data_IF_275644001753
#
_entry.id   IF_275644001753
#
_cell.length_a   1.000
_cell.length_b   1.000
_cell.length_c   1.000
_cell.angle_alpha   90.00
_cell.angle_beta   90.00
_cell.angle_gamma   90.00
#
_symmetry.space_group_name_H-M   'P 1'
#
loop_
_entity.id
_entity.type
_entity.pdbx_description
1 polymer ?
#
# COMPACT_ATOMS: atom_id res chain seq x y z
N UNK A 1 2.21 -2.27 -31.43
CA UNK A 1 2.12 -0.99 -30.52
C UNK A 1 3.30 -0.86 -29.23
N UNK A 2 4.17 0.20 -29.60
CA UNK A 2 4.88 0.20 -28.19
C UNK A 2 4.60 0.46 -26.84
N UNK A 3 5.09 -0.33 -26.25
CA UNK A 3 4.48 -0.77 -24.92
C UNK A 3 5.34 0.54 -24.03
N UNK A 4 4.39 1.41 -23.42
CA UNK A 4 4.51 2.36 -22.84
C UNK A 4 5.80 2.19 -21.52
N UNK A 5 6.91 2.88 -21.17
CA UNK A 5 7.57 2.89 -20.36
C UNK A 5 6.83 2.97 -18.79
N UNK A 6 5.90 4.15 -18.86
CA UNK A 6 4.62 4.40 -17.33
C UNK A 6 3.74 3.90 -17.87
N UNK A 7 3.15 4.15 -16.66
CA UNK A 7 1.45 3.86 -16.65
C UNK A 7 1.40 4.93 -16.80
N UNK A 8 1.12 5.87 -15.64
CA UNK A 8 0.68 7.59 -15.71
C UNK A 8 2.50 8.88 -15.97
N UNK A 9 2.91 9.02 -17.31
CA UNK A 9 4.32 9.40 -17.20
C UNK A 9 4.05 11.18 -16.46
N UNK A 10 3.17 11.91 -16.52
CA UNK A 10 2.43 13.03 -16.03
C UNK A 10 3.06 12.58 -14.50
N UNK A 11 2.54 11.98 -13.70
CA UNK A 11 2.35 11.59 -12.04
C UNK A 11 4.02 11.14 -11.78
N UNK A 12 4.08 10.06 -12.73
CA UNK A 12 5.14 9.09 -12.10
C UNK A 12 6.66 9.84 -12.64
N UNK A 13 6.72 10.85 -13.45
CA UNK A 13 8.05 11.58 -13.66
C UNK A 13 7.82 13.01 -13.01
N UNK A 14 6.67 13.85 -12.58
CA UNK A 14 6.81 14.44 -12.06
C UNK A 14 7.63 15.06 -11.50
N UNK A 15 8.29 16.59 -11.52
CA UNK A 15 9.37 17.11 -10.72
C UNK A 15 8.97 17.39 -9.19
N UNK A 16 10.16 17.10 -8.59
CA UNK A 16 9.87 16.91 -7.08
C UNK A 16 9.02 18.43 -6.46
N UNK A 17 9.25 19.47 -6.95
CA UNK A 17 8.77 21.06 -6.70
C UNK A 17 7.72 20.87 -6.97
N UNK A 18 6.86 20.44 -8.00
CA UNK A 18 5.76 20.54 -8.43
C UNK A 18 4.81 19.70 -7.79
N UNK A 19 5.48 17.90 -7.96
CA UNK A 19 4.60 16.78 -7.03
C UNK A 19 4.48 17.90 -5.09
N UNK A 20 5.14 18.21 -4.78
CA UNK A 20 5.54 19.16 -3.61
C UNK A 20 4.30 20.07 -3.52
N UNK A 21 3.93 20.93 -4.61
CA UNK A 21 2.88 21.61 -4.94
C UNK A 21 1.82 21.14 -5.09
N UNK A 22 1.88 20.49 -6.29
CA UNK A 22 0.62 19.72 -6.02
C UNK A 22 -0.16 18.91 -4.66
N UNK A 23 0.69 17.86 -4.08
CA UNK A 23 0.31 17.37 -2.64
C UNK A 23 -0.05 18.59 -1.86
N UNK A 24 0.33 19.69 -1.46
CA UNK A 24 0.12 20.33 -0.66
C UNK A 24 -1.48 21.35 -1.10
N UNK A 25 -1.27 21.35 -2.64
CA UNK A 25 -2.96 21.51 -2.87
C UNK A 25 -3.95 20.91 -2.46
N UNK A 26 -3.52 19.35 -2.38
CA UNK A 26 -4.33 18.57 -2.50
C UNK A 26 -4.29 17.89 -0.92
N UNK A 27 -3.82 18.30 0.00
CA UNK A 27 -3.72 18.31 1.92
C UNK A 27 -4.76 19.36 2.15
N UNK A 28 -4.28 20.77 1.66
CA UNK A 28 -5.46 21.57 1.81
C UNK A 28 -7.20 21.57 1.58
N UNK A 29 -7.17 20.57 0.39
CA UNK A 29 -8.65 20.65 0.31
C UNK A 29 -9.12 19.26 1.05
N UNK A 30 -7.84 18.17 1.62
CA UNK A 30 -8.53 17.27 2.21
C UNK A 30 -8.76 17.32 3.76
N UNK A 31 -7.99 18.58 4.22
CA UNK A 31 -8.39 18.69 5.81
C UNK A 31 -9.31 19.61 5.39
N UNK A 32 -9.82 20.31 4.61
CA UNK A 32 -11.09 21.13 4.90
C UNK A 32 -11.86 19.79 4.49
N UNK A 33 -11.83 19.30 3.71
CA UNK A 33 -13.45 18.21 3.44
C UNK A 33 -12.97 17.73 4.99
N UNK A 34 -12.38 16.80 5.83
CA UNK A 34 -12.28 16.43 7.53
C UNK A 34 -12.70 17.58 8.03
N UNK A 35 -12.27 18.70 7.76
CA UNK A 35 -13.05 19.85 9.49
C UNK A 35 -14.61 19.80 9.04
N UNK A 36 -14.35 19.77 7.87
CA UNK A 36 -16.09 20.12 7.90
C UNK A 36 -17.06 18.97 7.70
N UNK A 37 -16.76 17.81 7.54
CA UNK A 37 -17.98 16.85 7.63
C UNK A 37 -17.62 15.55 8.44
N UNK A 38 -16.13 15.82 9.56
CA UNK A 38 -15.95 14.48 10.25
C UNK A 38 -15.78 15.07 11.64
N UNK A 39 -16.92 14.98 12.89
CA UNK A 39 -16.72 15.46 14.08
C UNK A 39 -15.40 15.12 14.67
N UNK A 40 -14.92 14.12 14.42
CA UNK A 40 -13.92 13.13 15.00
C UNK A 40 -12.69 14.18 14.81
N UNK A 41 -12.25 14.08 13.71
CA UNK A 41 -11.39 15.48 12.73
C UNK A 41 -11.39 16.99 13.38
N UNK A 42 -12.86 17.89 13.53
CA UNK A 42 -13.12 18.90 13.96
C UNK A 42 -12.71 18.92 15.33
N UNK A 43 -12.85 18.04 16.10
CA UNK A 43 -12.87 17.87 17.69
C UNK A 43 -10.85 17.75 17.70
N UNK A 44 -10.33 17.02 16.76
CA UNK A 44 -8.91 16.74 17.15
C UNK A 44 -7.99 17.88 16.33
N UNK A 45 -8.37 18.48 15.88
CA UNK A 45 -7.79 19.73 15.37
C UNK A 45 -7.97 21.01 16.13
N UNK A 46 -9.44 21.18 16.60
CA UNK A 46 -9.61 21.95 17.61
C UNK A 46 -8.87 21.88 19.00
N UNK A 47 -8.80 20.57 19.47
CA UNK A 47 -7.55 20.34 21.00
C UNK A 47 -6.06 20.64 20.25
N UNK A 48 -6.00 20.76 18.95
CA UNK A 48 -4.37 21.00 18.56
C UNK A 48 -4.34 22.59 18.47
N UNK A 49 -5.56 22.97 18.38
CA UNK A 49 -5.50 24.54 18.33
C UNK A 49 -5.23 24.79 16.37
N UNK A 50 -5.39 24.29 15.86
CA UNK A 50 -4.98 24.02 14.47
C UNK A 50 -6.52 24.16 13.22
N UNK A 51 -6.48 25.03 12.43
CA UNK A 51 -7.41 25.39 11.50
C UNK A 51 -7.09 24.83 9.97
N UNK A 52 -7.42 24.34 9.28
CA UNK A 52 -7.17 24.19 7.74
C UNK A 52 -6.30 25.41 7.06
N UNK A 53 -6.70 26.31 7.47
CA UNK A 53 -5.78 28.01 6.50
C UNK A 53 -4.40 28.19 7.32
N UNK A 54 -4.55 27.51 8.68
CA UNK A 54 -3.66 27.44 9.59
C UNK A 54 -1.80 26.77 8.53
N UNK A 55 -2.19 25.78 7.81
CA UNK A 55 -1.40 25.51 6.78
C UNK A 55 -0.96 25.82 5.65
N UNK A 56 0.18 26.24 5.44
CA UNK A 56 0.40 27.42 4.93
C UNK A 56 1.48 26.62 3.71
N UNK A 57 1.80 25.43 3.89
CA UNK A 57 3.28 24.94 3.58
C UNK A 57 3.07 23.19 3.65
N UNK A 58 3.73 22.87 2.90
CA UNK A 58 3.57 21.17 2.91
C UNK A 58 4.41 20.86 4.27
N UNK A 59 5.34 21.21 4.46
CA UNK A 59 6.01 21.37 6.17
C UNK A 59 4.94 21.77 7.27
N UNK A 60 4.18 22.24 7.12
CA UNK A 60 3.04 22.60 8.43
C UNK A 60 2.39 21.46 8.59
N UNK A 61 2.67 20.19 8.02
CA UNK A 61 1.43 19.04 8.12
C UNK A 61 1.95 18.41 9.39
N UNK A 62 3.77 18.51 9.98
CA UNK A 62 4.35 18.54 11.39
C UNK A 62 3.27 19.03 12.47
N UNK A 63 2.63 19.98 12.51
CA UNK A 63 1.84 20.37 13.32
C UNK A 63 0.76 19.78 14.06
N UNK A 64 0.22 18.68 12.68
CA UNK A 64 -1.34 18.11 12.59
C UNK A 64 -0.81 16.98 13.95
N UNK A 65 -1.59 16.54 14.65
CA UNK A 65 -1.75 15.48 15.15
C UNK A 65 -2.40 14.05 14.77
N UNK A 66 -1.50 12.94 14.94
CA UNK A 66 -1.64 11.84 14.86
C UNK A 66 -2.77 11.34 14.92
N UNK A 67 -3.07 10.10 14.01
CA UNK A 67 -4.23 9.48 13.88
C UNK A 67 -3.66 8.17 14.58
N UNK A 68 -4.26 7.30 15.52
CA UNK A 68 -3.54 6.17 15.84
C UNK A 68 -4.93 4.80 15.17
N UNK A 69 -4.37 3.91 15.57
CA UNK A 69 -5.22 2.30 14.84
C UNK A 69 -6.37 2.70 16.50
N UNK A 70 -5.28 2.96 17.70
CA UNK A 70 -6.35 2.75 18.34
C UNK A 70 -7.50 3.96 19.14
N UNK A 71 -7.26 4.86 18.69
CA UNK A 71 -7.86 5.87 18.80
C UNK A 71 -9.47 5.80 17.46
N UNK A 72 -9.08 5.09 16.57
CA UNK A 72 -10.14 4.76 15.16
C UNK A 72 -11.14 3.70 15.72
N UNK A 73 -10.20 2.85 16.70
CA UNK A 73 -11.36 1.75 17.37
C UNK A 73 -12.11 2.06 18.82
N UNK A 74 -11.55 3.07 19.46
CA UNK A 74 -12.30 3.84 20.51
C UNK A 74 -13.00 4.86 19.50
N UNK A 75 -12.91 5.54 18.56
CA UNK A 75 -14.39 5.98 18.28
C UNK A 75 -15.14 5.48 17.59
N UNK A 76 -14.81 4.45 16.74
CA UNK A 76 -15.82 3.50 16.70
C UNK A 76 -16.94 2.34 17.66
N UNK A 77 -15.85 2.30 18.43
CA UNK A 77 -16.60 1.92 19.94
C UNK A 77 -17.94 2.78 20.52
N UNK A 78 -17.28 3.72 20.44
CA UNK A 78 -18.10 5.33 21.13
C UNK A 78 -19.19 5.53 20.31
N UNK A 79 -19.04 5.27 18.86
CA UNK A 79 -20.07 5.78 17.71
C UNK A 79 -20.47 4.65 16.88
N UNK A 80 -20.95 3.77 17.16
CA UNK A 80 -21.50 2.56 15.84
C UNK A 80 -21.94 2.85 14.79
N UNK A 81 -21.75 2.16 13.67
CA UNK A 81 -20.75 1.57 13.05
C UNK A 81 -19.63 1.79 12.72
N UNK A 82 -19.21 2.69 12.10
CA UNK A 82 -18.29 3.71 11.54
C UNK A 82 -17.09 4.43 12.36
N UNK A 83 -17.52 5.01 13.21
CA UNK A 83 -17.08 6.33 14.17
C UNK A 83 -17.54 7.22 13.10
N UNK A 84 -17.09 8.49 13.97
CA UNK A 84 -17.11 9.87 13.38
C UNK A 84 -16.47 10.51 12.37
N UNK A 85 -15.10 9.63 11.93
CA UNK A 85 -14.05 10.01 11.09
C UNK A 85 -14.42 9.42 10.19
N UNK A 86 -15.42 8.96 9.47
CA UNK A 86 -16.42 8.95 8.16
C UNK A 86 -16.29 10.22 8.01
N UNK A 87 -16.14 10.61 6.04
CA UNK A 87 -16.70 12.21 5.83
C UNK A 87 -17.03 12.25 4.94
N UNK A 88 -17.39 11.36 4.31
CA UNK A 88 -18.49 11.05 2.78
C UNK A 88 -20.04 10.52 3.31
N UNK A 89 -20.91 11.37 2.77
CA UNK A 89 -22.39 10.38 3.17
C UNK A 89 -22.77 9.13 2.49
N UNK A 90 -23.38 8.79 3.40
CA UNK A 90 -24.15 7.20 2.89
C UNK A 90 -24.19 6.80 1.62
N UNK A 91 -24.84 8.15 0.98
CA UNK A 91 -25.33 7.84 -0.60
C UNK A 91 -24.03 7.66 -1.42
N UNK A 92 -23.10 7.84 -0.71
CA UNK A 92 -21.28 7.70 -1.89
C UNK A 92 -20.90 6.40 -1.56
N UNK A 93 -21.43 5.55 -0.69
CA UNK A 93 -20.51 4.43 0.04
C UNK A 93 -20.79 3.77 -1.08
N UNK A 94 -19.22 2.87 -1.77
CA UNK A 94 -19.56 1.63 -1.95
C UNK A 94 -19.07 0.37 -1.35
N UNK A 95 -17.99 0.37 -0.62
CA UNK A 95 -17.41 -0.97 -0.34
C UNK A 95 -16.99 -0.65 1.04
N UNK A 96 -16.93 -1.60 2.12
CA UNK A 96 -16.79 -1.90 3.29
C UNK A 96 -15.17 -2.63 3.31
N UNK A 97 -14.04 -2.00 3.86
CA UNK A 97 -13.12 -2.80 4.51
C UNK A 97 -12.26 -2.71 5.50
N UNK A 98 -12.56 -3.54 6.32
CA UNK A 98 -12.36 -3.85 7.77
C UNK A 98 -10.60 -4.30 7.74
N UNK A 99 -10.39 -3.51 8.46
CA UNK A 99 -8.81 -3.85 8.94
C UNK A 99 -8.81 -5.12 9.48
N UNK A 100 -7.79 -6.29 9.49
CA UNK A 100 -7.50 -7.25 10.13
C UNK A 100 -7.68 -7.69 11.59
N UNK A 101 -8.38 -7.98 12.19
CA UNK A 101 -8.38 -7.60 13.83
C UNK A 101 -7.57 -8.78 14.74
N UNK A 102 -6.33 -8.97 14.07
CA UNK A 102 -5.53 -9.48 14.74
C UNK A 102 -4.79 -9.13 16.55
N UNK A 103 -5.03 -7.86 16.71
CA UNK A 103 -4.48 -6.99 18.04
C UNK A 103 -5.91 -6.74 18.69
N UNK A 104 -7.30 -6.94 18.22
CA UNK A 104 -8.52 -6.20 18.61
C UNK A 104 -9.20 -5.95 17.88
N UNK A 105 -11.06 -4.97 17.69
CA UNK A 105 -11.27 -5.03 16.84
C UNK A 105 -11.11 -4.66 15.54
N UNK A 106 -11.46 -5.12 14.52
CA UNK A 106 -11.54 -4.71 13.65
C UNK A 106 -11.46 -3.15 13.19
N UNK A 107 -10.82 -2.08 12.45
CA UNK A 107 -11.25 -0.66 12.08
C UNK A 107 -12.31 -1.00 10.96
N UNK A 108 -13.07 -0.41 10.36
CA UNK A 108 -14.28 -0.55 9.54
C UNK A 108 -13.84 0.81 8.92
N UNK A 109 -12.99 0.93 7.76
CA UNK A 109 -12.66 1.99 6.59
C UNK A 109 -13.86 1.91 5.81
N UNK A 110 -14.35 2.53 4.90
CA UNK A 110 -15.45 2.81 3.82
C UNK A 110 -14.65 3.46 2.67
N UNK A 111 -14.91 2.91 1.68
CA UNK A 111 -14.61 3.48 0.05
C UNK A 111 -16.14 4.03 -0.40
N UNK A 112 -16.01 5.34 -0.98
CA UNK A 112 -16.55 5.79 -2.27
C UNK A 112 -16.45 4.86 -3.89
N UNK A 113 -17.26 5.41 -4.14
CA UNK A 113 -17.56 4.81 -5.59
C UNK A 113 -16.34 5.39 -6.24
N UNK A 114 -16.14 6.75 -5.98
CA UNK A 114 -14.97 7.12 -6.64
C UNK A 114 -13.25 6.45 -5.59
N UNK A 115 -13.14 6.49 -4.71
CA UNK A 115 -12.23 5.89 -3.88
C UNK A 115 -12.13 4.35 -4.43
N UNK A 116 -13.00 3.80 -5.18
CA UNK A 116 -13.07 2.29 -5.63
C UNK A 116 -12.33 2.31 -6.65
N UNK A 117 -12.41 3.63 -7.98
CA UNK A 117 -11.83 4.01 -8.92
C UNK A 117 -10.67 4.13 -9.16
N UNK A 118 -10.01 5.23 -7.86
CA UNK A 118 -9.04 5.64 -7.65
C UNK A 118 -7.68 4.68 -7.20
N UNK A 119 -8.75 3.85 -6.20
CA UNK A 119 -7.71 2.27 -5.99
C UNK A 119 -7.28 1.51 -7.10
N UNK A 120 -7.98 1.12 -7.89
CA UNK A 120 -8.01 0.31 -9.13
C UNK A 120 -6.98 1.09 -9.75
N UNK A 121 -7.07 2.72 -10.56
CA UNK A 121 -6.35 3.05 -10.90
C UNK A 121 -4.80 3.14 -10.57
N UNK A 122 -4.73 3.83 -9.15
CA UNK A 122 -3.14 3.32 -8.48
C UNK A 122 -2.87 1.93 -8.57
N UNK A 123 -3.84 0.77 -8.04
CA UNK A 123 -2.93 -0.03 -7.76
C UNK A 123 -2.45 -0.60 -9.22
N UNK A 124 -3.19 -0.38 -10.21
CA UNK A 124 -2.91 -0.62 -12.13
C UNK A 124 -1.59 0.19 -12.13
N UNK A 125 -1.31 0.99 -11.69
CA UNK A 125 -0.18 1.62 -11.91
C UNK A 125 1.21 0.96 -10.96
N UNK A 126 1.06 0.96 -9.99
CA UNK A 126 1.92 -0.08 -9.13
C UNK A 126 2.01 -1.50 -9.38
N UNK A 127 1.23 -2.04 -10.14
CA UNK A 127 1.54 -3.17 -10.87
C UNK A 127 2.37 -3.64 -12.24
N UNK A 128 2.19 -1.82 -12.86
CA UNK A 128 2.90 -1.75 -13.68
C UNK A 128 3.90 -1.10 -13.55
N UNK A 129 4.68 -1.02 -12.82
CA UNK A 129 5.71 -0.52 -12.11
C UNK A 129 6.78 -1.51 -11.72
N UNK A 130 6.20 -2.43 -11.67
CA UNK A 130 6.81 -4.34 -11.05
C UNK A 130 6.88 -4.84 -12.29
N UNK A 131 6.19 -4.74 -13.55
CA UNK A 131 6.08 -5.35 -14.86
C UNK A 131 5.20 -5.98 -15.47
N UNK A 132 4.12 -5.63 -14.98
CA UNK A 132 2.58 -6.23 -15.54
C UNK A 132 2.14 -5.46 -16.80
N UNK A 133 1.97 -6.10 -17.64
CA UNK A 133 1.20 -5.44 -18.92
C UNK A 133 -0.14 -6.21 -19.53
N UNK A 134 -0.76 -5.41 -20.34
CA UNK A 134 -1.90 -5.98 -20.89
C UNK A 134 -1.38 -7.32 -21.61
N UNK A 135 -2.35 -8.07 -21.88
CA UNK A 135 -2.28 -9.37 -22.02
C UNK A 135 -1.74 -10.60 -21.04
N UNK A 136 -0.85 -9.92 -19.97
CA UNK A 136 -0.73 -10.66 -18.75
C UNK A 136 -1.98 -11.53 -18.23
N UNK A 137 -1.67 -12.90 -17.65
CA UNK A 137 -2.80 -13.67 -16.90
C UNK A 137 -1.86 -13.40 -15.85
N UNK A 138 -3.00 -12.53 -14.83
CA UNK A 138 -2.67 -12.33 -13.13
C UNK A 138 -3.30 -13.05 -12.32
N UNK A 139 -2.62 -14.25 -11.96
CA UNK A 139 -3.41 -15.05 -11.03
C UNK A 139 -3.35 -14.42 -9.66
N UNK A 140 -4.09 -13.98 -8.57
CA UNK A 140 -4.72 -13.65 -7.96
C UNK A 140 -5.06 -14.44 -5.90
N UNK A 141 -3.58 -14.51 -5.79
CA UNK A 141 -3.45 -15.42 -4.75
C UNK A 141 -4.25 -14.93 -3.48
N UNK A 142 -4.16 -13.41 -3.21
CA UNK A 142 -4.90 -13.46 -1.86
C UNK A 142 -6.25 -13.21 -2.44
N UNK A 143 -7.24 -13.37 -0.90
CA UNK A 143 -8.82 -13.90 -0.86
C UNK A 143 -9.21 -12.73 -1.08
N UNK A 144 -10.72 -12.87 -1.09
CA UNK A 144 -11.31 -12.07 -2.07
C UNK A 144 -12.50 -11.50 -0.90
N UNK A 145 -12.34 -12.07 -0.08
CA UNK A 145 -13.03 -11.78 1.54
C UNK A 145 -13.14 -10.53 1.27
N UNK A 146 -13.57 -10.10 3.15
CA UNK A 146 -13.71 -8.35 3.43
C UNK A 146 -12.20 -7.73 3.32
N UNK A 147 -10.87 -8.55 2.89
CA UNK A 147 -9.56 -7.91 2.80
C UNK A 147 -9.45 -7.08 2.08
N UNK A 148 -8.84 -5.79 2.15
CA UNK A 148 -8.26 -4.79 0.71
C UNK A 148 -8.16 -5.39 -0.73
N UNK A 149 -6.81 -6.44 -0.42
CA UNK A 149 -5.76 -6.75 -1.18
C UNK A 149 -6.67 -7.15 -2.49
N UNK A 150 -7.34 -8.73 -2.26
CA UNK A 150 -7.66 -9.56 -3.14
C UNK A 150 -8.73 -8.67 -4.26
N UNK A 151 -9.97 -8.01 -3.68
CA UNK A 151 -10.58 -7.64 -4.53
C UNK A 151 -9.99 -6.28 -5.88
N UNK A 152 -8.95 -5.41 -4.93
CA UNK A 152 -8.49 -4.29 -5.15
C UNK A 152 -7.35 -4.84 -6.70
N UNK A 153 -6.47 -5.99 -6.29
CA UNK A 153 -5.82 -6.65 -7.39
C UNK A 153 -6.38 -6.78 -8.56
N UNK A 154 -7.79 -7.36 -8.20
CA UNK A 154 -8.86 -7.86 -9.24
C UNK A 154 -9.17 -6.27 -10.57
N UNK A 155 -9.40 -5.20 -9.37
CA UNK A 155 -10.10 -4.11 -10.15
C UNK A 155 -8.75 -3.49 -10.97
N UNK A 156 -7.81 -3.78 -10.67
CA UNK A 156 -6.63 -3.33 -11.18
C UNK A 156 -6.24 -3.83 -11.93
N UNK A 157 -5.99 -4.96 -12.39
CA UNK A 157 -6.18 -6.13 -13.26
C UNK A 157 -6.87 -5.85 -14.57
N UNK A 158 -8.24 -5.40 -14.41
CA UNK A 158 -9.05 -5.00 -15.46
C UNK A 158 -8.71 -3.62 -15.85
N UNK A 159 -8.44 -2.51 -15.11
CA UNK A 159 -7.91 -1.39 -15.19
C UNK A 159 -6.70 -1.35 -16.40
N UNK A 160 -5.62 -2.46 -15.89
CA UNK A 160 -4.60 -3.19 -16.51
C UNK A 160 -4.98 -3.83 -18.55
N UNK A 161 -6.11 -4.26 -18.09
CA UNK A 161 -6.83 -5.11 -19.36
C UNK A 161 -5.88 -6.53 -19.72
N UNK A 162 -5.59 -6.48 -18.49
CA UNK A 162 -5.14 -8.26 -18.18
C UNK A 162 -6.25 -8.85 -17.95
N UNK A 163 -6.51 -10.44 -18.56
CA UNK A 163 -7.47 -10.92 -17.64
C UNK A 163 -6.93 -11.75 -16.48
N UNK A 164 -7.72 -11.87 -15.26
CA UNK A 164 -7.72 -12.04 -13.79
C UNK A 164 -7.87 -13.30 -13.72
N UNK A 165 -7.10 -14.58 -12.90
CA UNK A 165 -7.57 -15.58 -12.55
C UNK A 165 -8.02 -15.38 -10.63
N UNK A 166 -9.28 -15.28 -10.10
CA UNK A 166 -9.54 -14.88 -8.94
C UNK A 166 -9.42 -16.04 -7.90
N UNK A 167 -8.29 -16.94 -7.88
CA UNK A 167 -7.93 -17.89 -7.48
C UNK A 167 -8.21 -17.80 -5.86
N UNK A 168 -7.79 -16.60 -4.91
CA UNK A 168 -7.87 -16.02 -3.78
C UNK A 168 -6.64 -17.53 -3.20
N UNK A 169 -6.67 -17.04 -1.65
CA UNK A 169 -6.38 -18.31 -0.71
C UNK A 169 -7.09 -19.73 -0.59
N UNK A 170 -6.18 -20.85 -1.75
CA UNK A 170 -6.25 -21.97 -1.59
C UNK A 170 -5.33 -23.01 -1.33
N UNK A 171 -5.54 -23.96 -1.51
CA UNK A 171 -4.63 -25.11 -1.74
C UNK A 171 -3.14 -24.81 -2.69
N UNK A 172 -2.21 -25.07 -2.32
CA UNK A 172 -1.04 -24.73 -3.60
C UNK A 172 -0.86 -25.53 -4.32
N UNK A 173 -1.74 -26.69 -4.21
CA UNK A 173 -1.73 -27.36 -5.28
C UNK A 173 -2.79 -27.07 -6.38
N UNK A 174 -3.67 -26.25 -6.07
CA UNK A 174 -4.54 -25.92 -6.94
C UNK A 174 -3.80 -24.29 -7.94
N UNK A 175 -3.26 -23.76 -6.90
CA UNK A 175 -2.41 -22.83 -7.49
C UNK A 175 -2.11 -23.04 -8.51
N UNK A 176 -0.75 -24.36 -8.62
CA UNK A 176 -0.25 -25.05 -9.45
C UNK A 176 -1.14 -25.05 -11.01
N UNK A 177 -2.16 -25.83 -10.67
CA UNK A 177 -3.53 -26.24 -11.49
C UNK A 177 -3.42 -24.87 -12.43
N UNK A 178 -3.50 -23.74 -11.94
CA UNK A 178 -3.90 -22.25 -12.88
C UNK A 178 -2.26 -21.89 -13.71
N UNK A 179 -1.32 -22.20 -12.74
CA UNK A 179 -0.07 -22.28 -13.54
C UNK A 179 -0.09 -22.79 -15.00
N UNK A 180 -0.42 -23.88 -15.33
CA UNK A 180 0.14 -24.63 -15.85
C UNK A 180 -1.42 -24.80 -17.03
N UNK A 181 -2.83 -24.98 -17.10
CA UNK A 181 -3.97 -25.03 -18.01
C UNK A 181 -4.31 -23.20 -18.70
N UNK A 182 -4.22 -22.21 -17.61
CA UNK A 182 -5.05 -21.00 -17.70
C UNK A 182 -3.76 -20.18 -18.32
N UNK A 183 -2.52 -20.50 -18.34
CA UNK A 183 -0.83 -20.57 -18.05
C UNK A 183 -0.90 -18.86 -17.79
N UNK A 184 -0.35 -18.76 -16.23
CA UNK A 184 -1.06 -17.15 -15.29
C UNK A 184 0.79 -17.19 -15.75
N UNK A 185 0.92 -16.01 -15.55
CA UNK A 185 2.18 -15.01 -15.95
C UNK A 185 2.61 -14.07 -15.01
N UNK A 186 1.52 -14.12 -14.37
CA UNK A 186 1.87 -13.27 -13.07
C UNK A 186 1.65 -13.95 -11.84
N UNK A 187 2.28 -14.03 -10.47
CA UNK A 187 1.20 -14.35 -9.18
C UNK A 187 1.39 -12.98 -8.33
N UNK A 188 0.75 -12.59 -7.70
CA UNK A 188 0.37 -12.00 -6.68
C UNK A 188 -0.21 -12.38 -5.50
N UNK A 189 0.81 -12.76 -4.21
CA UNK A 189 0.37 -13.18 -2.55
C UNK A 189 1.35 -12.70 -2.01
N UNK A 190 0.98 -13.66 -0.78
CA UNK A 190 1.64 -13.42 0.45
C UNK A 190 3.19 -14.21 0.22
N UNK A 191 4.59 -14.06 0.61
CA UNK A 191 6.06 -14.33 0.58
C UNK A 191 5.81 -15.66 1.27
N UNK A 192 4.85 -16.02 2.36
CA UNK A 192 5.06 -17.39 2.86
C UNK A 192 4.27 -18.18 2.11
N UNK A 193 3.47 -18.34 1.60
CA UNK A 193 2.45 -18.63 0.29
C UNK A 193 3.16 -18.73 -1.28
N UNK A 194 3.93 -18.00 -1.44
CA UNK A 194 4.76 -18.30 -2.43
C UNK A 194 5.73 -19.38 -2.30
N UNK A 195 6.47 -19.31 -1.15
CA UNK A 195 7.46 -20.04 -0.54
C UNK A 195 6.37 -21.59 -0.10
N UNK A 196 5.47 -21.75 0.08
CA UNK A 196 4.76 -23.20 0.09
C UNK A 196 4.34 -23.52 -1.01
N UNK A 197 3.98 -22.40 -2.14
CA UNK A 197 3.80 -22.96 -3.86
C UNK A 197 4.90 -23.51 -4.33
N UNK A 198 6.04 -23.09 -4.16
CA UNK A 198 7.37 -23.66 -4.52
C UNK A 198 7.81 -24.66 -4.05
N UNK A 199 7.58 -25.17 -2.56
CA UNK A 199 7.50 -26.81 -1.95
C UNK A 199 7.23 -27.37 -2.74
N UNK A 200 5.61 -27.27 -2.97
CA UNK A 200 4.43 -27.96 -3.52
C UNK A 200 4.43 -28.90 -5.00
N UNK A 201 5.62 -27.30 -5.70
CA UNK A 201 6.35 -27.71 -7.03
C UNK A 201 7.31 -28.87 -7.31
N UNK A 202 8.14 -28.52 -6.24
CA UNK A 202 9.34 -29.97 -5.99
C UNK A 202 8.92 -31.07 -5.65
N UNK A 203 7.91 -31.45 -4.84
CA UNK A 203 7.35 -32.74 -4.25
C UNK A 203 6.99 -32.88 -5.36
N UNK A 204 5.68 -32.44 -6.43
CA UNK A 204 5.35 -32.93 -7.28
C UNK A 204 5.89 -32.98 -8.92
N UNK A 205 7.53 -32.61 -8.60
CA UNK A 205 8.70 -32.57 -9.78
C UNK A 205 8.56 -31.80 -10.86
N UNK A 206 7.92 -30.42 -10.47
CA UNK A 206 7.48 -29.88 -11.67
C UNK A 206 8.34 -28.87 -11.41
N UNK A 207 9.30 -28.83 -12.70
CA UNK A 207 10.15 -27.92 -12.39
C UNK A 207 9.77 -26.07 -12.72
N UNK A 208 10.45 -25.01 -12.44
CA UNK A 208 9.95 -24.12 -12.39
C UNK A 208 10.02 -23.48 -14.10
N UNK A 209 10.64 -23.70 -14.73
CA UNK A 209 10.79 -23.62 -16.24
C UNK A 209 9.48 -24.62 -17.17
N UNK A 210 8.72 -24.57 -16.52
CA UNK A 210 7.89 -25.54 -16.97
C UNK A 210 6.50 -25.30 -16.91
N UNK A 211 6.33 -23.76 -16.32
CA UNK A 211 5.22 -22.93 -15.66
C UNK A 211 5.80 -21.53 -16.33
N UNK A 212 4.48 -20.74 -17.21
CA UNK A 212 4.48 -19.83 -17.74
C UNK A 212 4.76 -18.64 -16.86
N UNK A 213 4.75 -18.53 -15.24
CA UNK A 213 5.38 -17.68 -14.53
C UNK A 213 6.31 -16.38 -15.06
N UNK A 214 6.26 -15.23 -15.26
CA UNK A 214 7.88 -14.51 -15.67
C UNK A 214 7.72 -13.75 -14.49
N UNK A 215 7.28 -13.04 -13.40
CA UNK A 215 7.02 -12.21 -12.47
C UNK A 215 6.22 -12.38 -10.82
N UNK A 216 6.42 -11.88 -9.82
CA UNK A 216 5.82 -12.33 -8.58
C UNK A 216 5.87 -10.79 -8.22
N UNK A 217 4.30 -10.33 -7.27
CA UNK A 217 4.37 -9.22 -6.57
C UNK A 217 3.91 -9.96 -4.43
N UNK A 218 5.01 -9.72 -4.07
CA UNK A 218 4.65 -10.22 -2.65
C UNK A 218 4.43 -9.23 -1.54
N UNK A 219 3.52 -9.31 -0.84
CA UNK A 219 3.55 -8.43 0.31
C UNK A 219 2.33 -9.09 1.54
N UNK A 220 1.64 -7.63 2.16
CA UNK A 220 0.91 -8.17 3.27
C UNK A 220 1.82 -9.10 4.88
N UNK A 221 2.60 -8.98 4.42
CA UNK A 221 3.78 -9.53 5.27
C UNK A 221 4.95 -9.26 4.65
N UNK A 222 6.61 -9.17 6.03
CA UNK A 222 7.48 -9.33 5.88
C UNK A 222 8.08 -10.57 4.73
N UNK A 223 9.12 -10.18 4.17
CA UNK A 223 8.98 -11.62 3.29
C UNK A 223 10.19 -11.51 1.72
N UNK A 224 9.26 -10.51 1.03
CA UNK A 224 10.13 -10.27 -0.33
C UNK A 224 11.01 -9.22 -0.13
N UNK A 225 11.08 -8.36 0.62
CA UNK A 225 12.30 -7.62 0.83
C UNK A 225 13.53 -8.29 1.30
N UNK A 226 13.50 -9.21 2.28
CA UNK A 226 14.56 -9.99 2.52
C UNK A 226 15.26 -10.68 1.83
N UNK A 227 16.80 -10.66 1.52
CA UNK A 227 17.09 -11.26 0.13
C UNK A 227 16.93 -12.72 -0.04
N UNK A 228 17.21 -13.30 1.45
CA UNK A 228 16.94 -15.19 1.34
C UNK A 228 16.05 -15.27 1.36
N UNK A 229 14.63 -14.77 1.17
CA UNK A 229 13.83 -15.46 0.99
C UNK A 229 12.91 -14.64 -0.16
N UNK A 230 13.87 -13.98 -0.90
CA UNK A 230 13.43 -13.13 -2.16
C UNK A 230 14.25 -14.68 -3.50
N UNK A 231 15.01 -14.71 -2.81
CA UNK A 231 16.07 -15.57 -3.64
C UNK A 231 15.16 -17.35 -3.44
N UNK A 232 14.88 -17.78 -2.60
CA UNK A 232 14.23 -18.61 -2.39
C UNK A 232 13.00 -18.82 -3.16
N UNK A 233 12.32 -17.83 -3.04
CA UNK A 233 10.34 -17.63 -4.31
C UNK A 233 11.44 -17.58 -6.05
N UNK A 234 12.12 -16.69 -6.11
CA UNK A 234 12.90 -16.96 -7.27
C UNK A 234 13.24 -18.14 -7.81
N UNK A 235 14.01 -18.64 -7.19
CA UNK A 235 14.33 -19.56 -7.52
C UNK A 235 13.84 -21.19 -7.67
N UNK A 236 12.52 -21.15 -6.39
CA UNK A 236 11.66 -22.18 -6.25
C UNK A 236 10.21 -21.85 -7.22
N UNK A 237 10.39 -20.64 -8.09
CA UNK A 237 9.15 -20.91 -8.54
C UNK A 237 9.67 -20.16 -10.19
N UNK A 238 10.84 -19.83 -10.38
CA UNK A 238 11.97 -19.28 -12.02
C UNK A 238 10.96 -18.35 -12.30
N UNK A 239 10.88 -17.33 -11.16
CA UNK A 239 10.23 -15.66 -11.70
C UNK A 239 11.16 -14.75 -10.81
N UNK A 240 10.64 -13.22 -11.77
CA UNK A 240 11.68 -11.96 -10.86
C UNK A 240 10.45 -12.22 -9.85
N UNK A 241 11.06 -11.67 -8.29
CA UNK A 241 10.35 -11.38 -7.47
C UNK A 241 10.28 -9.86 -7.32
N UNK A 242 9.05 -9.50 -6.99
CA UNK A 242 9.23 -8.11 -5.84
C UNK A 242 8.20 -7.90 -4.62
N UNK A 243 8.89 -6.68 -4.13
CA UNK A 243 8.13 -6.62 -2.46
C UNK A 243 7.07 -5.16 -3.03
N UNK A 244 6.19 -5.23 -2.51
CA UNK A 244 4.90 -4.44 -2.05
C UNK A 244 4.44 -4.18 -1.12
N UNK A 245 4.22 -3.07 -0.30
CA UNK A 245 3.46 -2.59 0.70
C UNK A 245 1.95 -2.22 0.82
N UNK A 246 1.43 -2.74 1.62
CA UNK A 246 -0.43 -2.06 1.97
C UNK A 246 -0.85 -2.29 3.13
N UNK A 247 -1.27 -1.35 3.53
CA UNK A 247 -2.71 -1.36 4.88
C UNK A 247 -3.95 -0.66 4.82
N UNK A 248 -4.58 -1.48 5.25
CA UNK A 248 -6.00 -1.58 4.91
C UNK A 248 -6.20 -0.57 5.09
N UNK A 249 -6.23 0.08 6.53
CA UNK A 249 -6.39 1.76 6.95
C UNK A 249 -5.86 2.99 5.43
N UNK A 250 -5.12 2.60 4.86
CA UNK A 250 -4.77 2.93 4.15
C UNK A 250 -4.80 2.90 2.19
N UNK A 251 -4.70 1.75 1.78
CA UNK A 251 -4.94 1.16 0.53
C UNK A 251 -4.36 -0.54 0.52
N UNK A 252 -4.23 -0.73 -0.84
CA UNK A 252 -4.03 -2.16 -1.20
C UNK A 252 -2.36 -2.06 -1.47
N UNK A 253 -1.87 -2.40 -2.72
CA UNK A 253 -0.47 -1.78 -3.31
C UNK A 253 -0.53 -0.31 -3.02
N UNK A 254 0.13 0.40 -1.72
CA UNK A 254 0.34 1.74 -2.32
C UNK A 254 1.42 1.92 -2.43
N UNK A 255 2.68 0.60 -2.24
CA UNK A 255 3.95 1.22 -2.80
C UNK A 255 4.59 -0.05 -3.04
N UNK A 256 5.70 0.20 -4.43
CA UNK A 256 6.38 -1.50 -4.94
C UNK A 256 7.16 -1.13 -5.19
N UNK A 257 8.12 -2.12 -5.54
CA UNK A 257 9.51 -2.23 -6.48
C UNK A 257 9.51 -1.64 -7.72
N UNK A 258 10.40 -1.18 -8.45
CA UNK A 258 10.50 -1.24 -10.06
C UNK A 258 11.78 -2.36 -10.45
N UNK A 259 12.00 -2.26 -11.42
CA UNK A 259 13.06 -3.34 -12.10
C UNK A 259 14.49 -2.98 -11.45
N UNK A 260 14.64 -2.07 -11.26
CA UNK A 260 15.81 -1.69 -9.97
C UNK A 260 15.72 -2.18 -8.60
N UNK A 261 15.08 -2.87 -8.21
CA UNK A 261 14.83 -3.16 -6.60
C UNK A 261 15.61 -2.58 -5.84
N UNK A 262 15.49 -1.20 -5.84
CA UNK A 262 16.05 0.14 -5.43
C UNK A 262 15.15 0.45 -3.89
N UNK A 263 14.20 -0.28 -3.38
CA UNK A 263 13.03 0.39 -2.85
C UNK A 263 12.13 0.46 -3.06
N UNK A 264 10.70 0.56 -2.56
CA UNK A 264 9.33 0.39 -3.11
C UNK A 264 8.89 1.84 -3.08
N UNK A 265 8.41 2.56 -4.59
CA UNK A 265 8.05 3.50 -4.54
C UNK A 265 6.53 3.65 -4.22
N UNK A 266 6.68 5.30 -3.78
CA UNK A 266 5.35 5.66 -3.29
C UNK A 266 4.72 6.12 -4.14
N UNK A 267 3.09 6.06 -3.87
CA UNK A 267 2.23 6.92 -4.70
C UNK A 267 1.77 8.48 -4.11
N UNK A 268 2.87 9.27 -4.06
CA UNK A 268 2.82 10.26 -3.87
C UNK A 268 1.97 11.29 -3.98
N UNK A 269 1.36 10.92 -5.07
CA UNK A 269 -0.07 11.74 -5.83
C UNK A 269 -1.48 11.77 -5.05
N UNK A 270 -1.34 10.66 -4.52
CA UNK A 270 -2.33 10.10 -3.52
C UNK A 270 -1.98 10.36 -1.82
N UNK A 271 -1.03 10.14 -1.70
CA UNK A 271 -0.18 10.18 -0.41
C UNK A 271 0.84 10.74 0.26
N UNK A 272 1.05 11.66 1.10
CA UNK A 272 1.69 12.03 1.80
C UNK A 272 2.10 11.33 2.42
N UNK A 273 3.76 11.05 2.44
CA UNK A 273 4.76 9.84 3.53
C UNK A 273 5.90 10.77 4.09
N UNK A 274 5.44 10.77 4.99
CA UNK A 274 6.56 11.14 6.57
C UNK A 274 6.83 10.00 6.69
N UNK A 275 8.36 10.04 7.60
CA UNK A 275 8.69 9.13 8.23
C UNK A 275 9.47 10.17 9.78
N UNK A 276 9.13 9.23 10.88
CA UNK A 276 9.12 10.18 12.19
C UNK A 276 10.08 9.34 12.88
N UNK A 277 10.66 10.30 13.47
CA UNK A 277 11.37 9.23 14.83
C UNK A 277 10.80 9.20 16.23
N UNK A 278 10.16 7.97 16.65
CA UNK A 278 9.59 7.66 17.85
C UNK A 278 9.88 8.12 18.98
N UNK A 279 10.76 8.51 19.00
CA UNK A 279 11.52 9.02 20.29
C UNK A 279 11.51 10.56 20.36
N UNK A 280 11.72 11.55 19.54
CA UNK A 280 11.75 12.77 19.30
C UNK A 280 10.45 13.29 18.67
N UNK A 281 9.71 12.13 17.96
CA UNK A 281 8.25 12.52 17.30
C UNK A 281 8.30 13.88 16.58
N UNK A 282 9.75 13.79 15.66
CA UNK A 282 10.31 14.38 14.78
C UNK A 282 10.47 14.24 13.44
N UNK A 283 10.17 14.78 12.34
CA UNK A 283 10.76 14.30 11.18
C UNK A 283 12.34 13.92 11.00
N UNK A 284 11.83 12.35 10.26
CA UNK A 284 13.96 11.86 10.53
C UNK A 284 14.41 12.43 9.31
N UNK A 285 15.66 12.54 9.37
CA UNK A 285 16.45 12.61 7.88
C UNK A 285 16.69 12.05 6.81
N UNK A 286 16.76 12.07 5.48
CA UNK A 286 16.39 11.14 4.62
C UNK A 286 17.36 9.96 4.68
N UNK A 287 17.07 9.00 4.57
CA UNK A 287 17.38 7.64 4.82
C UNK A 287 17.46 6.78 5.99
N UNK A 288 17.60 8.24 7.57
CA UNK A 288 16.88 7.57 8.88
C UNK A 288 16.10 6.72 9.07
N UNK A 289 16.01 6.05 9.52
CA UNK A 289 15.00 4.64 10.35
C UNK A 289 13.79 5.67 11.31
N UNK A 290 12.87 5.41 10.86
CA UNK A 290 12.16 5.71 11.83
C UNK A 290 10.29 5.27 11.52
N UNK A 291 9.64 5.95 11.90
CA UNK A 291 8.01 5.57 12.19
C UNK A 291 7.07 5.47 11.11
N UNK A 292 6.74 4.72 9.85
CA UNK A 292 6.17 5.33 8.81
C UNK A 292 4.94 5.97 9.26
N UNK A 293 4.12 7.73 8.88
CA UNK A 293 3.01 7.98 8.71
C UNK A 293 2.68 8.56 7.50
N UNK A 294 1.26 8.15 7.22
CA UNK A 294 1.02 8.56 5.92
C UNK A 294 -0.68 9.44 6.36
N UNK A 295 -0.70 10.10 5.11
CA UNK A 295 -1.92 11.21 4.74
C UNK A 295 -2.50 10.80 3.68
N UNK A 296 -3.61 10.74 3.46
CA UNK A 296 -4.53 10.75 1.97
C UNK A 296 -4.26 12.29 1.75
N UNK A 297 -4.17 12.66 0.30
CA UNK A 297 -4.74 13.40 -0.21
C UNK A 297 -5.99 13.34 -0.81
N UNK A 298 -6.47 11.97 -1.63
CA UNK A 298 -7.28 11.80 -2.59
C UNK A 298 -8.60 10.96 -1.78
N UNK A 299 -8.55 10.78 -0.70
CA UNK A 299 -9.63 9.72 -0.42
C UNK A 299 -10.67 10.40 0.13
N UNK A 300 -12.27 9.98 -0.14
CA UNK A 300 -12.73 10.66 -0.03
C UNK A 300 -14.11 10.47 1.24
N UNK A 301 -13.94 8.97 1.44
CA UNK A 301 -14.65 8.73 2.49
C UNK A 301 -14.11 8.55 3.68
N UNK A 302 -13.05 7.49 3.86
CA UNK A 302 -12.41 7.55 5.31
C UNK A 302 -10.99 8.00 5.01
N UNK A 303 -10.94 9.53 4.95
CA UNK A 303 -9.51 9.71 4.99
C UNK A 303 -8.89 9.42 6.33
N UNK A 304 -7.38 9.00 5.75
CA UNK A 304 -6.30 8.80 7.13
C UNK A 304 -5.36 10.34 7.16
N UNK A 305 -5.65 11.30 8.07
CA UNK A 305 -4.76 12.59 7.68
C UNK A 305 -3.44 12.23 9.18
N UNK A 306 -2.01 11.51 9.10
CA UNK A 306 -1.31 11.64 9.49
C UNK A 306 -1.17 10.28 10.51
N UNK A 307 -1.43 9.30 9.60
CA UNK A 307 -1.85 7.72 10.49
C UNK A 307 -0.63 7.39 10.91
N UNK A 308 -0.13 6.85 11.86
CA UNK A 308 0.53 6.04 12.65
C UNK A 308 0.47 4.91 12.32
N UNK A 309 1.31 4.37 11.34
CA UNK A 309 0.85 2.92 11.11
C UNK A 309 1.63 2.14 12.08
N UNK A 310 2.88 2.11 12.78
CA UNK A 310 3.57 1.64 13.98
C UNK A 310 4.53 0.73 12.96
N UNK A 311 4.77 0.83 11.41
CA UNK A 311 5.70 0.03 10.74
C UNK A 311 6.92 0.96 10.73
N UNK A 312 8.43 0.18 10.49
CA UNK A 312 9.24 0.83 10.06
C UNK A 312 9.93 1.09 8.81
N UNK A 313 10.26 2.49 8.05
CA UNK A 313 11.03 2.44 7.31
C UNK A 313 12.10 3.97 7.03
N UNK A 314 12.42 3.84 5.67
CA UNK A 314 13.40 3.97 5.53
C UNK A 314 12.82 5.33 4.50
N UNK A 315 12.85 6.76 4.65
CA UNK A 315 12.31 7.59 2.86
C UNK A 315 13.75 8.25 2.40
N UNK A 316 13.61 7.66 0.81
CA UNK A 316 14.07 8.65 0.02
C UNK A 316 13.49 9.19 -0.83
N UNK A 317 14.31 10.67 -1.07
CA UNK A 317 13.50 11.38 -2.31
C UNK A 317 14.37 11.60 -3.34
N UNK A 318 15.09 10.89 -3.49
CA UNK A 318 16.43 11.12 -4.39
C UNK A 318 15.55 10.41 -6.01
N UNK A 319 15.48 10.85 -7.29
CA UNK A 319 14.94 10.24 -8.49
C UNK A 319 15.49 8.95 -8.57
N UNK A 320 15.00 7.93 -9.31
CA UNK A 320 15.10 6.61 -9.37
C UNK A 320 15.87 6.26 -10.60
N UNK A 321 16.93 5.49 -10.61
CA UNK A 321 17.58 4.94 -11.97
C UNK A 321 16.18 4.67 -13.12
N UNK A 322 15.32 4.03 -12.72
CA UNK A 322 14.21 3.68 -13.54
C UNK A 322 13.72 4.90 -14.23
N UNK A 323 14.08 6.23 -13.54
CA UNK A 323 13.17 7.43 -14.00
C UNK A 323 12.01 8.17 -13.15
N UNK A 324 11.30 7.82 -12.25
CA UNK A 324 10.39 7.42 -11.43
C UNK A 324 10.82 8.76 -10.20
N UNK A 325 10.08 9.78 -10.05
CA UNK A 325 10.76 10.93 -8.91
C UNK A 325 10.02 10.75 -7.83
N UNK A 326 9.12 10.40 -7.59
CA UNK A 326 8.41 9.62 -6.26
C UNK A 326 9.24 8.82 -5.31
N UNK A 327 8.90 9.37 -4.11
CA UNK A 327 10.01 8.80 -2.80
C UNK A 327 10.17 7.79 -2.98
N UNK A 328 10.82 6.95 -2.12
CA UNK A 328 11.14 5.23 -2.22
C UNK A 328 11.32 4.95 -0.74
N UNK A 329 11.00 3.61 -0.27
CA UNK A 329 11.81 3.65 0.86
C UNK A 329 12.81 2.12 1.04
N UNK A 330 14.23 2.47 0.66
CA UNK A 330 15.09 1.32 0.44
C UNK A 330 15.12 0.25 1.71
N UNK A 331 14.80 -0.93 0.91
CA UNK A 331 14.84 -2.14 2.04
C UNK A 331 13.45 -2.39 2.69
N UNK A 332 12.40 -1.67 1.95
CA UNK A 332 10.62 -2.34 2.09
C UNK A 332 10.06 -1.59 3.35
N UNK A 333 9.81 -2.40 4.00
CA UNK A 333 9.67 -2.22 5.79
C UNK A 333 10.11 -3.04 6.38
N UNK A 334 10.34 -2.42 7.04
CA UNK A 334 11.61 -2.87 8.16
C UNK A 334 11.44 -3.82 9.07
N UNK A 335 10.51 -3.84 9.86
CA UNK A 335 9.13 -4.39 11.19
C UNK A 335 8.44 -3.43 11.54
N UNK A 336 7.96 -3.57 12.60
CA UNK A 336 7.17 -2.79 13.31
C UNK A 336 7.57 -1.96 14.85
N UNK A 337 7.10 -1.23 14.73
CA UNK A 337 8.01 -0.64 16.23
C UNK A 337 7.31 -1.45 17.31
N UNK A 338 6.18 -1.75 17.74
CA UNK A 338 6.00 -2.62 18.99
C UNK A 338 6.74 -4.12 19.00
N UNK A 339 7.24 -4.11 17.97
CA UNK A 339 8.49 -5.62 18.02
C UNK A 339 9.62 -5.18 18.39
N UNK A 340 10.29 -4.08 18.12
CA UNK A 340 11.25 -3.72 19.19
C UNK A 340 11.98 -4.31 20.43
N UNK A 341 12.35 -5.09 20.62
CA UNK A 341 13.30 -5.44 22.02
C UNK A 341 14.13 -4.32 22.07
N UNK A 342 14.25 -3.94 23.27
CA UNK A 342 14.77 -2.86 24.13
C UNK A 342 15.82 -3.61 24.37
N UNK A 343 16.87 -4.33 23.63
CA UNK A 343 18.14 -4.72 24.76
C UNK A 343 18.61 -3.54 25.34
N UNK A 344 17.87 -3.31 26.63
CA UNK A 344 19.16 -2.98 27.99
C UNK A 344 20.26 -3.53 28.00
N UNK A 345 21.28 -3.08 27.51
CA UNK A 345 22.46 -2.93 27.53
C UNK A 345 23.48 -3.22 26.55
N UNK A 346 23.50 -2.23 25.66
CA UNK A 346 24.72 -2.40 24.66
C UNK A 346 24.86 -1.31 24.06
#
# INVERSE_FOLDING_TARGET
>A
MKIRKYFDPEMELMEREELEAFQFHKLKLQMRRCYRNSEFYLEKFKKAGIKPEDIRSLSDVTHLPFVTKDELREEQHAHPHFGRFTVASPETWAELRPSPGTTGPPVNTIWSHEDVKNIARWTARTMWTFGVRPGDIIQNGFGYGIWVAGISIHYASRELGCFVIPVGSTKPERQIDYFINPGSTVLICTPTYALNIAEQLKLKRIPPGEIPLRIGCFGGEVGAEVPATRKKIEEGLGIEAYDCYGLTEIGPIIATECSHKAGIHWIEDHLLVEVINPDTMKSCEPGELGVLVITHLTKEATPMIRFWTGDLARLDKKKCKCGRTHARSPGGIIGRIEDRINCRGV
#
